data_IF_032556157358
#
_entry.id   IF_032556157358
#
_cell.length_a   1.000
_cell.length_b   1.000
_cell.length_c   1.000
_cell.angle_alpha   90.00
_cell.angle_beta   90.00
_cell.angle_gamma   90.00
#
_symmetry.space_group_name_H-M   'P 1'
#
loop_
_entity.id
_entity.type
_entity.pdbx_description
1 polymer ?
#
# COMPACT_ATOMS: atom_id res chain seq x y z
N UNK A 1 28.69 -27.25 -48.87
CA UNK A 1 28.89 -27.16 -47.69
C UNK A 1 28.38 -25.62 -46.82
N UNK A 2 28.96 -24.54 -47.48
CA UNK A 2 28.69 -23.11 -47.00
C UNK A 2 27.18 -22.81 -46.51
N UNK A 3 25.78 -23.76 -47.59
CA UNK A 3 25.08 -23.19 -47.67
C UNK A 3 23.91 -23.69 -46.61
N UNK A 4 24.63 -25.72 -45.99
CA UNK A 4 24.56 -26.06 -44.87
C UNK A 4 24.94 -25.32 -42.98
N UNK A 5 25.70 -25.03 -43.71
CA UNK A 5 26.48 -23.94 -42.34
C UNK A 5 25.56 -22.97 -42.11
N UNK A 6 24.88 -22.02 -43.14
CA UNK A 6 24.18 -20.92 -42.67
C UNK A 6 22.82 -21.18 -42.35
N UNK A 7 22.68 -22.58 -43.02
CA UNK A 7 20.97 -22.83 -42.57
C UNK A 7 21.10 -22.67 -40.53
N UNK A 8 22.16 -23.80 -40.48
CA UNK A 8 22.35 -24.09 -39.16
C UNK A 8 22.46 -23.01 -38.31
N UNK A 9 23.02 -22.30 -38.61
CA UNK A 9 23.59 -20.58 -38.18
C UNK A 9 21.84 -19.49 -37.49
N UNK A 10 20.83 -19.73 -38.94
CA UNK A 10 19.79 -19.19 -38.47
C UNK A 10 18.92 -20.40 -38.03
N UNK A 11 19.27 -21.50 -38.07
CA UNK A 11 18.27 -22.07 -36.42
C UNK A 11 18.18 -21.59 -35.74
N UNK A 12 19.93 -21.96 -34.99
CA UNK A 12 20.96 -21.81 -33.70
C UNK A 12 20.29 -20.21 -33.37
N UNK A 13 20.18 -19.16 -33.73
CA UNK A 13 19.79 -17.89 -33.60
C UNK A 13 18.31 -17.76 -33.83
N UNK A 14 17.77 -18.28 -34.12
CA UNK A 14 16.17 -18.65 -33.98
C UNK A 14 15.97 -19.09 -33.14
N UNK A 15 16.29 -20.35 -32.38
CA UNK A 15 16.39 -20.72 -31.15
C UNK A 15 16.46 -20.07 -29.82
N UNK A 16 18.00 -19.55 -30.06
CA UNK A 16 18.37 -18.62 -28.97
C UNK A 16 17.04 -17.12 -28.83
N UNK A 17 16.79 -16.56 -29.51
CA UNK A 17 15.49 -15.68 -29.78
C UNK A 17 14.91 -16.55 -28.89
N UNK A 18 13.95 -18.08 -29.31
CA UNK A 18 12.77 -18.18 -28.75
C UNK A 18 13.35 -18.35 -27.04
N UNK A 19 14.59 -18.94 -26.61
CA UNK A 19 14.62 -18.73 -25.77
C UNK A 19 14.75 -17.59 -24.52
N UNK A 20 14.90 -16.70 -25.47
CA UNK A 20 14.94 -15.00 -24.58
C UNK A 20 13.65 -14.67 -24.27
N UNK A 21 12.83 -15.15 -25.27
CA UNK A 21 11.14 -14.61 -24.49
C UNK A 21 10.36 -15.44 -24.02
N UNK A 22 11.13 -16.30 -23.10
CA UNK A 22 10.68 -17.31 -21.95
C UNK A 22 10.25 -16.62 -20.52
N UNK A 23 9.86 -15.41 -20.80
CA UNK A 23 8.89 -15.11 -19.63
C UNK A 23 8.54 -16.13 -18.69
N UNK A 24 9.32 -16.67 -17.43
CA UNK A 24 8.62 -17.80 -16.70
C UNK A 24 7.96 -17.14 -16.24
N UNK A 25 6.56 -17.06 -16.23
CA UNK A 25 5.61 -16.26 -15.26
C UNK A 25 5.61 -17.80 -14.34
N UNK A 26 6.04 -17.89 -13.37
CA UNK A 26 5.37 -18.52 -12.44
C UNK A 26 4.28 -18.53 -12.48
N UNK A 27 3.27 -19.83 -12.56
CA UNK A 27 1.90 -19.37 -11.62
C UNK A 27 1.89 -18.82 -10.37
N UNK A 28 1.21 -17.57 -10.33
CA UNK A 28 0.92 -17.12 -9.15
C UNK A 28 -0.17 -18.00 -8.11
N UNK A 29 -0.65 -19.48 -8.36
CA UNK A 29 -1.61 -20.53 -7.88
C UNK A 29 -0.95 -20.94 -6.41
N UNK A 30 0.51 -20.47 -6.64
CA UNK A 30 0.90 -21.03 -5.03
C UNK A 30 0.69 -19.99 -3.81
N UNK A 31 -0.01 -18.90 -4.20
CA UNK A 31 -0.21 -17.59 -3.58
C UNK A 31 -1.03 -17.64 -2.88
N UNK A 32 -2.16 -18.64 -3.65
CA UNK A 32 -3.56 -18.73 -3.03
C UNK A 32 -4.07 -20.23 -2.61
N UNK A 33 -5.62 -19.87 -2.14
CA UNK A 33 -6.06 -21.37 -2.05
C UNK A 33 -6.54 -21.88 -3.30
N UNK A 34 -6.56 -23.40 -3.19
CA UNK A 34 -7.03 -24.06 -4.53
C UNK A 34 -8.31 -23.65 -5.18
N UNK A 35 -8.55 -23.22 -6.55
CA UNK A 35 -9.77 -23.02 -7.28
C UNK A 35 -9.95 -21.23 -6.97
N UNK A 36 -8.97 -20.35 -6.20
CA UNK A 36 -9.14 -19.27 -6.15
C UNK A 36 -8.53 -18.15 -7.32
N UNK A 37 -8.90 -17.09 -7.25
CA UNK A 37 -8.22 -16.13 -8.30
C UNK A 37 -7.44 -15.81 -7.72
N UNK A 38 -6.22 -15.77 -8.70
CA UNK A 38 -5.13 -15.10 -8.02
C UNK A 38 -4.61 -13.51 -8.14
N UNK A 39 -5.22 -12.89 -8.95
CA UNK A 39 -5.00 -11.83 -9.49
C UNK A 39 -6.44 -11.02 -9.87
N UNK A 40 -6.72 -9.58 -9.52
CA UNK A 40 -7.72 -8.44 -10.07
C UNK A 40 -6.80 -7.59 -10.82
N UNK A 41 -7.24 -7.40 -12.35
CA UNK A 41 -6.16 -6.55 -12.95
C UNK A 41 -5.06 -6.88 -12.60
N UNK A 42 -4.18 -5.64 -12.55
CA UNK A 42 -2.42 -5.68 -12.35
C UNK A 42 -2.35 -6.05 -10.86
N UNK A 43 -3.01 -6.22 -9.67
CA UNK A 43 -2.65 -6.87 -8.45
C UNK A 43 -3.25 -8.05 -8.06
N UNK A 44 -1.79 -8.77 -7.48
CA UNK A 44 -1.89 -10.16 -7.14
C UNK A 44 -2.71 -10.23 -5.82
N UNK A 45 -3.32 -10.56 -5.57
CA UNK A 45 -4.28 -11.18 -4.12
C UNK A 45 -3.78 -12.28 -3.64
N UNK A 46 -2.86 -12.70 -2.83
CA UNK A 46 -2.54 -13.69 -2.21
C UNK A 46 -3.33 -13.65 -0.92
N UNK A 47 -3.39 -15.35 -0.81
CA UNK A 47 -4.22 -15.36 1.05
C UNK A 47 -3.22 -15.03 1.86
N UNK A 48 -4.05 -13.96 3.04
CA UNK A 48 -5.06 -14.00 3.72
C UNK A 48 -6.28 -13.70 2.63
N UNK A 49 -5.71 -12.75 1.74
CA UNK A 49 -6.88 -11.60 1.02
C UNK A 49 -7.42 -12.89 -0.31
N UNK A 50 -8.75 -12.66 -0.51
CA UNK A 50 -9.13 -13.92 -1.25
C UNK A 50 -10.80 -13.26 -2.54
N UNK A 51 -10.83 -13.72 -3.58
CA UNK A 51 -11.87 -13.20 -4.72
C UNK A 51 -12.46 -14.15 -4.74
N UNK A 52 -13.58 -14.18 -4.27
CA UNK A 52 -15.13 -15.22 -4.24
C UNK A 52 -14.74 -16.00 -2.56
N UNK A 53 -15.88 -16.74 -2.09
CA UNK A 53 -16.24 -17.72 -0.86
C UNK A 53 -15.12 -18.88 -0.99
N UNK A 54 -15.12 -18.65 0.47
CA UNK A 54 -14.11 -19.42 0.46
C UNK A 54 -12.75 -19.23 0.66
N UNK A 55 -12.32 -18.45 -0.27
CA UNK A 55 -10.74 -17.77 -0.89
C UNK A 55 -10.27 -17.29 -0.12
N UNK A 56 -10.63 -16.57 1.31
CA UNK A 56 -9.96 -15.61 1.90
C UNK A 56 -9.96 -16.30 3.33
N UNK A 57 -9.44 -15.94 4.17
CA UNK A 57 -9.28 -15.89 5.74
C UNK A 57 -10.88 -16.07 6.18
N UNK A 58 -11.10 -14.61 6.37
CA UNK A 58 -12.17 -14.34 6.59
C UNK A 58 -12.89 -12.98 6.27
N UNK A 59 -13.83 -12.56 6.40
CA UNK A 59 -14.72 -11.54 5.77
C UNK A 59 -13.96 -10.02 5.98
N UNK A 60 -13.21 -9.83 6.59
CA UNK A 60 -12.16 -8.93 6.94
C UNK A 60 -11.18 -8.77 5.62
N UNK A 61 -10.90 -9.98 4.94
CA UNK A 61 -9.86 -10.31 4.02
C UNK A 61 -10.23 -10.75 2.80
N UNK A 62 -11.11 -10.14 2.89
CA UNK A 62 -12.40 -10.43 1.76
C UNK A 62 -12.23 -9.22 0.27
N UNK A 63 -11.78 -9.92 -0.88
CA UNK A 63 -12.18 -8.55 -1.72
C UNK A 63 -12.96 -8.61 -3.14
N UNK A 64 -13.50 -8.01 -3.38
CA UNK A 64 -14.34 -7.85 -4.73
C UNK A 64 -13.72 -7.36 -5.85
N UNK A 65 -13.45 -8.14 -6.92
CA UNK A 65 -12.76 -7.73 -8.12
C UNK A 65 -13.99 -7.01 -9.30
N UNK A 66 -13.99 -5.68 -9.21
CA UNK A 66 -14.96 -4.98 -10.09
C UNK A 66 -14.87 -4.86 -11.53
N UNK A 67 -15.02 -5.22 -12.40
CA UNK A 67 -15.11 -4.65 -13.55
C UNK A 67 -15.76 -3.35 -14.49
N UNK A 68 -15.20 -2.49 -13.53
CA UNK A 68 -15.24 -1.07 -14.54
C UNK A 68 -14.78 -0.29 -15.60
N UNK A 69 -15.67 0.49 -16.31
CA UNK A 69 -14.89 0.77 -17.35
C UNK A 69 -13.43 -0.07 -18.34
N UNK A 70 -13.91 -1.36 -18.17
CA UNK A 70 -12.46 -1.99 -18.67
C UNK A 70 -11.78 -2.64 -18.53
N UNK A 71 -11.62 -2.10 -17.46
CA UNK A 71 -9.96 -2.54 -16.06
C UNK A 71 -10.94 -3.02 -14.79
N UNK A 72 -9.85 -4.58 -14.70
CA UNK A 72 -10.48 -4.73 -12.86
C UNK A 72 -9.89 -4.16 -11.89
N UNK A 73 -11.07 -4.11 -11.32
CA UNK A 73 -10.37 -3.44 -9.96
C UNK A 73 -10.42 -3.95 -8.82
N UNK A 74 -9.62 -4.09 -7.66
CA UNK A 74 -10.02 -4.50 -6.46
C UNK A 74 -10.36 -3.74 -5.68
N UNK A 75 -11.50 -4.34 -4.55
CA UNK A 75 -11.84 -3.72 -3.73
C UNK A 75 -11.67 -4.17 -2.13
N UNK A 76 -11.12 -4.17 -0.90
CA UNK A 76 -10.84 -5.06 0.44
C UNK A 76 -12.38 -4.34 0.89
N UNK A 77 -12.55 -5.48 1.32
CA UNK A 77 -13.78 -5.54 2.34
C UNK A 77 -14.79 -4.88 2.18
N UNK A 78 -15.36 -5.31 0.60
CA UNK A 78 -16.70 -3.99 0.03
C UNK A 78 -17.82 -4.07 1.17
N UNK A 79 -18.18 -4.52 2.16
CA UNK A 79 -19.03 -4.47 3.02
C UNK A 79 -19.10 -3.53 4.06
N UNK A 80 -17.73 -3.28 4.57
CA UNK A 80 -17.92 -2.22 5.92
C UNK A 80 -16.46 -1.03 5.84
N UNK A 81 -15.33 -1.94 4.46
CA UNK A 81 -14.16 -0.56 4.32
C UNK A 81 -14.42 0.14 2.93
N UNK A 82 -14.82 -0.81 2.20
CA UNK A 82 -14.80 -0.55 0.80
C UNK A 82 -13.50 0.15 -0.54
N UNK A 83 -11.95 -0.21 0.11
CA UNK A 83 -11.39 0.50 -0.27
C UNK A 83 -10.48 -0.10 -1.63
N UNK A 84 -10.37 0.57 -2.46
CA UNK A 84 -9.75 0.15 -3.23
C UNK A 84 -7.80 -0.45 -3.66
N UNK A 85 -8.06 -1.51 -3.67
CA UNK A 85 -6.25 -2.36 -3.54
C UNK A 85 -5.79 -1.86 -4.48
N UNK A 86 -4.37 -1.37 -4.14
CA UNK A 86 -3.58 -1.03 -4.91
C UNK A 86 -2.13 -2.44 -4.92
N UNK A 87 -1.99 -2.52 -3.80
CA UNK A 87 -1.20 -3.72 -3.81
C UNK A 87 -1.19 -4.83 -2.19
N UNK A 88 -0.87 -6.00 -2.19
CA UNK A 88 -0.61 -6.60 -0.80
C UNK A 88 1.15 -6.81 -0.91
N UNK A 89 1.53 -6.87 0.49
CA UNK A 89 2.42 -7.38 0.79
C UNK A 89 2.53 -8.44 1.82
N UNK A 90 3.17 -9.75 1.90
CA UNK A 90 3.04 -10.99 2.88
C UNK A 90 4.29 -10.34 3.94
N UNK A 91 5.47 -10.54 2.74
CA UNK A 91 6.91 -10.31 3.42
C UNK A 91 6.62 -9.19 4.67
N UNK A 92 5.67 -7.62 3.90
CA UNK A 92 5.94 -6.54 4.73
C UNK A 92 4.52 -6.21 5.25
N UNK A 93 3.50 -7.54 5.35
CA UNK A 93 2.32 -7.57 6.00
C UNK A 93 1.52 -6.26 5.94
N UNK A 94 1.70 -5.36 4.99
CA UNK A 94 0.99 -4.50 4.16
C UNK A 94 0.16 -4.90 3.41
N UNK A 95 -1.38 -3.79 3.24
CA UNK A 95 -1.62 -3.48 1.94
C UNK A 95 -1.55 -2.09 2.01
N UNK A 96 -1.53 -1.49 0.42
CA UNK A 96 -1.57 -0.43 -0.35
C UNK A 96 -2.97 0.12 -0.64
N UNK A 97 -3.34 1.39 -0.16
CA UNK A 97 -5.02 1.28 -1.05
C UNK A 97 -4.88 2.89 -1.28
N UNK A 98 -6.13 3.60 -1.82
CA UNK A 98 -6.30 4.67 -2.14
C UNK A 98 -7.00 5.30 -0.54
N UNK A 99 -6.54 6.65 -0.37
CA UNK A 99 -7.52 7.20 0.59
C UNK A 99 -7.62 8.30 0.13
N UNK A 100 -8.53 9.24 0.66
CA UNK A 100 -8.48 10.37 -0.06
C UNK A 100 -7.93 11.67 1.13
N UNK A 101 -7.83 12.71 -0.19
CA UNK A 101 -6.65 13.93 0.23
C UNK A 101 -7.98 15.20 0.96
N UNK A 102 -7.71 14.97 2.29
CA UNK A 102 -8.24 16.29 2.40
C UNK A 102 -7.59 17.57 1.86
N UNK A 103 -8.93 18.75 1.43
CA UNK A 103 -8.68 20.01 1.06
C UNK A 103 -9.50 21.05 1.67
N UNK A 104 -8.70 21.97 2.07
CA UNK A 104 -9.27 23.42 2.23
C UNK A 104 -9.27 24.24 1.77
N UNK A 105 -10.22 24.99 1.06
CA UNK A 105 -10.38 26.54 0.42
C UNK A 105 -10.84 27.67 0.56
N UNK A 106 -9.82 28.49 0.69
CA UNK A 106 -10.16 29.70 2.01
C UNK A 106 -11.43 30.55 1.61
N UNK A 107 -11.69 30.57 0.25
CA UNK A 107 -12.61 31.25 -0.27
C UNK A 107 -14.24 30.71 -0.16
N UNK A 108 -14.32 29.66 -0.55
CA UNK A 108 -15.62 28.73 0.40
C UNK A 108 -15.48 28.59 1.66
N UNK A 109 -14.75 29.00 2.57
CA UNK A 109 -14.99 29.42 3.98
C UNK A 109 -15.00 27.21 4.56
N UNK A 110 -15.10 26.68 3.97
CA UNK A 110 -15.42 25.25 4.42
C UNK A 110 -14.51 24.67 5.07
N UNK A 111 -14.14 25.04 6.61
CA UNK A 111 -13.18 24.39 7.38
C UNK A 111 -14.17 23.12 7.93
N UNK A 112 -14.95 21.83 7.11
CA UNK A 112 -14.89 20.43 7.33
C UNK A 112 -13.71 19.68 7.47
N UNK A 113 -13.92 19.37 9.26
CA UNK A 113 -13.47 18.13 9.57
C UNK A 113 -13.63 17.04 8.50
N UNK A 114 -12.15 16.59 7.74
CA UNK A 114 -12.43 15.57 6.57
C UNK A 114 -12.02 14.43 7.23
N UNK A 115 -12.74 13.33 7.97
CA UNK A 115 -12.65 12.51 8.63
C UNK A 115 -11.90 11.30 8.03
N UNK A 116 -10.82 10.57 8.23
CA UNK A 116 -10.65 9.48 7.49
C UNK A 116 -11.26 8.38 7.28
N UNK A 117 -10.71 6.99 6.65
CA UNK A 117 -10.85 5.65 6.82
C UNK A 117 -11.16 5.61 8.56
N UNK A 118 -12.37 4.60 9.19
CA UNK A 118 -12.26 3.86 10.52
C UNK A 118 -11.62 2.62 10.06
N UNK A 119 -11.12 2.61 10.75
CA UNK A 119 -10.28 0.91 11.02
C UNK A 119 -10.73 0.22 12.12
N UNK A 120 -11.39 0.96 13.20
CA UNK A 120 -12.00 0.45 14.65
C UNK A 120 -12.57 -0.91 14.43
N UNK A 121 -12.38 -2.11 15.06
CA UNK A 121 -12.70 -2.99 15.27
C UNK A 121 -11.79 -4.44 14.20
N UNK A 122 -11.10 -3.31 12.63
CA UNK A 122 -10.61 -4.39 12.20
C UNK A 122 -9.22 -4.85 12.55
N UNK A 123 -8.76 -5.88 11.54
CA UNK A 123 -7.36 -6.56 11.52
C UNK A 123 -6.25 -5.70 10.22
N UNK A 124 -7.02 -4.36 10.52
CA UNK A 124 -6.31 -2.73 9.67
C UNK A 124 -5.28 -2.07 10.35
N UNK A 125 -4.35 -1.71 10.40
CA UNK A 125 -3.44 -0.48 11.24
C UNK A 125 -3.55 0.19 10.21
N UNK A 126 -3.38 1.59 10.31
CA UNK A 126 -2.20 2.63 9.00
C UNK A 126 -0.98 2.60 9.68
N UNK A 127 0.12 2.21 9.27
CA UNK A 127 1.33 1.94 9.29
C UNK A 127 2.21 3.69 9.88
N UNK A 128 2.48 3.52 10.95
CA UNK A 128 3.63 4.61 11.36
C UNK A 128 4.42 4.69 10.36
N UNK A 129 5.47 3.61 9.93
CA UNK A 129 6.50 3.33 9.63
C UNK A 129 6.65 3.85 8.10
N UNK A 130 5.49 2.87 7.27
CA UNK A 130 5.37 3.44 5.81
C UNK A 130 4.89 4.81 5.41
N UNK A 131 3.89 5.06 6.51
CA UNK A 131 3.38 6.82 6.17
C UNK A 131 3.87 7.92 6.76
N UNK A 132 3.92 8.98 5.96
CA UNK A 132 4.35 10.32 6.31
C UNK A 132 2.59 11.39 6.06
N UNK A 133 2.92 11.95 7.18
CA UNK A 133 1.55 13.28 6.72
C UNK A 133 2.16 14.42 6.27
N UNK A 134 1.54 14.51 4.63
CA UNK A 134 1.79 15.89 3.99
C UNK A 134 0.33 16.84 3.91
N UNK A 135 1.42 17.86 3.87
CA UNK A 135 0.56 18.91 3.65
C UNK A 135 0.97 19.89 2.26
N UNK A 136 0.26 20.10 1.46
CA UNK A 136 0.40 20.38 -0.20
C UNK A 136 0.02 22.34 0.08
N UNK A 137 0.19 22.82 -0.79
CA UNK A 137 -0.09 24.23 -0.55
C UNK A 137 0.41 24.91 0.27
N UNK A 138 -0.62 25.99 0.70
CA UNK A 138 0.07 27.37 1.71
C UNK A 138 -0.88 26.83 3.44
N UNK A 139 -0.04 27.07 4.33
CA UNK A 139 -0.49 26.54 5.63
C UNK A 139 -0.54 25.78 6.14
N UNK A 140 -1.12 25.54 7.54
CA UNK A 140 -1.13 24.54 8.82
C UNK A 140 -2.12 23.72 8.60
N UNK A 141 -2.28 22.42 8.91
CA UNK A 141 -2.86 21.53 8.90
C UNK A 141 -2.69 20.00 10.20
N UNK A 142 -3.36 20.16 11.12
CA UNK A 142 -3.14 18.62 12.20
C UNK A 142 -3.79 17.42 11.76
N UNK A 143 -2.75 16.44 11.59
CA UNK A 143 -3.50 15.27 11.85
C UNK A 143 -3.86 14.86 13.80
N UNK A 144 -5.13 13.78 13.64
CA UNK A 144 -6.47 14.32 14.72
C UNK A 144 -7.02 13.13 14.94
N UNK A 145 -7.11 12.63 16.21
CA UNK A 145 -8.01 11.54 16.55
C UNK A 145 -8.29 11.94 17.86
N UNK A 146 -9.54 12.01 17.86
CA UNK A 146 -10.84 12.34 19.16
C UNK A 146 -10.01 13.04 20.35
N UNK A 147 -9.76 14.31 19.42
CA UNK A 147 -8.97 15.57 20.33
C UNK A 147 -7.63 15.83 20.08
N UNK A 148 -6.89 14.78 20.51
CA UNK A 148 -5.48 14.44 20.22
C UNK A 148 -4.82 14.73 18.74
N UNK A 149 -4.10 15.51 19.01
CA UNK A 149 -3.03 16.20 17.64
C UNK A 149 -1.62 14.63 17.79
N UNK A 150 -1.92 14.23 16.59
CA UNK A 150 -0.76 13.08 15.97
C UNK A 150 0.53 13.71 16.05
N UNK A 151 0.50 14.92 14.53
CA UNK A 151 1.10 15.11 13.84
C UNK A 151 0.39 16.90 13.44
N UNK A 152 1.78 17.51 12.95
CA UNK A 152 1.05 18.90 12.41
C UNK A 152 2.32 18.97 11.37
N UNK A 153 2.04 19.69 10.60
CA UNK A 153 2.69 19.98 8.95
C UNK A 153 2.18 21.76 8.95
N UNK A 154 3.09 22.44 8.28
CA UNK A 154 3.28 24.09 8.33
C UNK A 154 3.98 24.33 6.93
N UNK A 155 3.33 24.61 5.64
CA UNK A 155 4.13 25.20 4.57
C UNK A 155 3.73 26.77 4.33
N UNK A 156 4.71 27.70 4.24
CA UNK A 156 4.96 28.91 4.60
C UNK A 156 5.47 29.42 2.33
N UNK A 157 5.35 30.24 2.21
CA UNK A 157 4.98 31.18 1.25
C UNK A 157 4.27 30.35 -0.32
N UNK A 158 3.54 30.76 -0.61
CA UNK A 158 2.48 30.71 -0.87
C UNK A 158 2.24 30.97 -2.74
N UNK A 159 3.93 30.63 -3.21
CA UNK A 159 4.20 30.99 -4.88
C UNK A 159 3.84 30.13 -5.07
N UNK A 160 3.37 29.96 -6.55
CA UNK A 160 2.67 28.77 -7.81
C UNK A 160 4.49 28.00 -8.06
N UNK A 161 5.32 28.21 -7.73
CA UNK A 161 6.51 27.12 -8.14
C UNK A 161 7.06 26.37 -6.75
N UNK A 162 6.73 25.36 -6.79
CA UNK A 162 7.24 24.04 -6.09
C UNK A 162 8.57 23.87 -6.24
N UNK A 163 8.85 24.14 -4.83
CA UNK A 163 10.88 23.49 -5.07
C UNK A 163 11.17 22.09 -5.34
N UNK A 164 12.15 22.35 -6.02
CA UNK A 164 12.68 21.23 -7.07
C UNK A 164 13.56 19.98 -6.11
N UNK A 165 13.44 20.44 -4.61
CA UNK A 165 14.38 19.43 -3.69
C UNK A 165 13.13 18.98 -2.52
N UNK A 166 12.04 18.02 -2.80
CA UNK A 166 11.07 18.06 -2.07
C UNK A 166 10.43 18.95 -0.90
N UNK A 167 9.74 18.52 0.11
CA UNK A 167 9.03 18.50 0.56
C UNK A 167 9.28 19.22 2.30
N UNK A 168 9.98 20.23 2.07
CA UNK A 168 10.56 21.10 3.49
C UNK A 168 10.19 22.53 3.80
N UNK A 169 9.01 22.43 3.80
CA UNK A 169 8.00 23.66 4.25
C UNK A 169 7.95 24.82 3.43
N UNK A 170 8.00 24.92 2.14
CA UNK A 170 8.10 25.73 1.45
C UNK A 170 6.47 24.81 0.41
N UNK A 171 5.90 25.76 -0.06
CA UNK A 171 4.80 25.17 -1.06
C UNK A 171 3.81 24.26 -0.62
N UNK A 172 4.94 22.86 0.35
CA UNK A 172 4.67 22.13 0.95
C UNK A 172 5.34 21.50 2.01
N UNK A 173 4.95 20.63 3.01
CA UNK A 173 5.55 20.17 4.29
C UNK A 173 5.54 18.56 4.49
N UNK A 174 6.12 18.03 4.81
CA UNK A 174 5.89 16.22 5.23
C UNK A 174 6.35 16.20 6.56
N UNK A 175 5.87 15.23 7.22
CA UNK A 175 6.40 14.74 8.73
C UNK A 175 5.90 13.05 8.86
N UNK A 176 6.40 12.53 9.98
CA UNK A 176 6.53 11.38 10.71
C UNK A 176 5.32 11.42 11.03
N UNK A 177 4.02 10.32 11.56
CA UNK A 177 3.38 9.84 12.26
C UNK A 177 4.07 9.66 13.89
N UNK A 178 4.09 9.71 14.95
CA UNK A 178 5.34 9.25 15.76
C UNK A 178 4.42 7.55 16.27
N UNK A 179 5.36 6.91 17.04
CA UNK A 179 5.11 5.82 17.24
C UNK A 179 4.74 5.79 18.47
N UNK A 180 3.72 6.14 19.29
CA UNK A 180 3.41 6.96 20.64
C UNK A 180 3.15 5.07 21.13
N UNK A 181 4.25 4.77 22.21
CA UNK A 181 3.74 3.79 23.48
C UNK A 181 2.52 3.67 23.57
N UNK A 182 1.56 2.78 23.40
CA UNK A 182 -0.04 1.95 23.68
C UNK A 182 -0.88 3.10 23.15
N UNK A 183 -0.69 3.55 21.93
CA UNK A 183 -1.87 3.94 21.16
C UNK A 183 -1.27 3.75 19.50
N UNK A 184 -2.19 2.98 18.85
CA UNK A 184 -2.32 3.13 17.19
C UNK A 184 -3.57 3.75 16.65
N UNK A 185 -3.21 4.39 15.40
CA UNK A 185 -4.19 5.11 14.82
C UNK A 185 -4.89 4.59 14.36
N UNK A 186 -6.43 4.55 14.47
CA UNK A 186 -7.52 3.33 14.01
C UNK A 186 -8.23 4.37 13.09
N UNK A 187 -8.22 5.59 13.10
CA UNK A 187 -8.70 6.58 12.34
C UNK A 187 -8.06 7.86 12.84
N UNK A 188 -8.61 8.95 11.82
CA UNK A 188 -7.62 10.10 11.86
C UNK A 188 -8.89 11.44 11.48
N UNK A 189 -8.52 12.19 11.25
CA UNK A 189 -9.38 13.98 10.79
C UNK A 189 -8.13 14.73 10.23
N UNK A 190 -8.28 15.62 9.60
CA UNK A 190 -7.67 16.63 9.32
C UNK A 190 -8.29 17.93 9.54
N UNK A 191 -7.55 18.72 10.26
CA UNK A 191 -7.86 19.82 10.98
C UNK A 191 -7.39 21.12 10.06
N UNK A 192 -7.52 22.03 9.38
CA UNK A 192 -6.61 22.96 8.86
C UNK A 192 -6.99 23.84 9.76
N UNK A 193 -6.10 25.02 9.93
CA UNK A 193 -5.63 25.78 10.91
C UNK A 193 -5.12 27.94 9.94
N UNK A 194 -5.62 28.41 10.03
CA UNK A 194 -5.39 29.11 9.15
C UNK A 194 -4.60 30.78 9.66
N UNK A 195 -3.64 31.31 9.16
CA UNK A 195 -3.40 32.34 8.94
C UNK A 195 -4.14 33.55 8.75
N UNK A 196 -4.57 34.24 9.33
CA UNK A 196 -5.47 35.72 9.41
C UNK A 196 -4.66 36.31 8.53
N UNK A 197 -3.55 36.43 7.79
CA UNK A 197 -2.91 37.19 7.17
C UNK A 197 -3.15 37.79 5.68
N UNK A 198 -4.55 37.68 5.55
CA UNK A 198 -4.75 38.90 4.48
C UNK A 198 -4.20 38.93 2.83
N UNK A 199 -3.75 37.54 2.26
CA UNK A 199 -3.27 37.79 1.19
C UNK A 199 -4.90 36.98 0.20
N UNK A 200 -4.76 37.92 -0.41
CA UNK A 200 -5.92 37.92 -1.44
C UNK A 200 -5.66 36.42 -2.98
N UNK A 201 -4.62 35.95 -2.21
CA UNK A 201 -4.31 34.43 -3.35
C UNK A 201 -5.60 33.35 -3.30
N UNK A 202 -6.53 32.84 -3.77
CA UNK A 202 -6.79 31.61 -3.29
C UNK A 202 -6.17 30.73 -3.40
N UNK A 203 -5.56 30.40 -2.43
CA UNK A 203 -4.66 29.41 -2.03
C UNK A 203 -5.42 27.78 -1.35
N UNK A 204 -5.74 26.74 -2.01
CA UNK A 204 -6.40 25.40 -1.62
C UNK A 204 -5.08 24.78 -0.84
N UNK A 205 -5.64 24.74 0.08
CA UNK A 205 -4.33 23.76 1.30
C UNK A 205 -5.15 22.06 1.21
N UNK A 206 -4.35 21.05 0.50
CA UNK A 206 -4.50 19.73 0.85
C UNK A 206 -3.27 19.09 1.99
N UNK A 207 -3.96 18.04 2.76
CA UNK A 207 -3.34 17.72 4.08
C UNK A 207 -3.84 15.94 3.86
N UNK A 208 -3.08 15.02 3.89
CA UNK A 208 -3.25 13.60 4.08
C UNK A 208 -2.39 12.58 4.38
N UNK A 209 -2.77 11.26 4.46
CA UNK A 209 -1.74 10.46 5.24
C UNK A 209 -1.15 10.03 3.82
N UNK A 210 0.32 9.46 3.50
CA UNK A 210 0.47 8.89 2.40
C UNK A 210 1.54 7.84 2.53
N UNK A 211 1.90 6.74 1.82
CA UNK A 211 2.89 5.98 1.64
C UNK A 211 4.42 6.79 1.51
N UNK A 212 5.16 6.51 2.02
CA UNK A 212 6.54 7.46 1.86
C UNK A 212 6.69 7.27 0.30
N UNK A 213 6.67 5.78 -0.18
CA UNK A 213 7.69 5.80 -1.45
C UNK A 213 6.44 6.20 -2.83
N UNK A 214 5.46 5.56 -2.02
CA UNK A 214 4.41 6.67 -3.03
C UNK A 214 4.12 7.99 -3.25
N UNK A 215 4.72 8.56 -2.52
CA UNK A 215 4.68 9.93 -2.44
C UNK A 215 6.16 10.24 -2.93
N UNK A 216 7.10 10.20 -2.66
CA UNK A 216 8.23 10.50 -3.54
C UNK A 216 8.27 10.51 -4.97
N UNK A 217 7.84 9.03 -5.25
CA UNK A 217 7.71 9.18 -7.15
C UNK A 217 6.33 9.88 -7.81
N UNK A 218 5.14 10.36 -7.00
CA UNK A 218 4.46 10.94 -7.40
C UNK A 218 4.37 12.08 -7.42
N UNK A 219 5.25 12.65 -6.75
CA UNK A 219 5.31 14.13 -5.81
C UNK A 219 5.53 15.17 -6.89
N UNK A 220 5.84 15.27 -8.02
CA UNK A 220 6.01 16.09 -9.19
C UNK A 220 4.45 15.83 -9.93
N UNK A 221 3.89 15.06 -10.10
CA UNK A 221 2.38 14.94 -10.84
C UNK A 221 1.48 15.18 -9.41
N UNK A 222 1.70 15.43 -8.30
CA UNK A 222 0.64 16.19 -7.51
C UNK A 222 0.64 17.75 -7.75
N UNK A 223 1.10 18.03 -8.36
CA UNK A 223 1.32 19.46 -8.38
C UNK A 223 0.59 20.10 -9.41
N UNK A 224 0.21 19.42 -10.20
CA UNK A 224 -1.11 19.34 -11.24
C UNK A 224 -2.56 19.31 -10.87
N UNK A 225 -2.68 19.74 -9.46
CA UNK A 225 -4.11 19.36 -9.01
C UNK A 225 -5.28 18.95 -9.26
N UNK A 226 -5.57 17.61 -9.32
CA UNK A 226 -6.73 16.97 -9.91
C UNK A 226 -6.90 15.89 -9.17
N UNK A 227 -5.84 15.12 -8.27
CA UNK A 227 -5.24 13.81 -7.49
C UNK A 227 -6.82 14.42 -6.03
N UNK A 228 -7.29 12.96 -6.19
CA UNK A 228 -8.39 13.10 -5.10
C UNK A 228 -8.18 12.33 -3.95
N UNK A 229 -7.42 11.19 -4.34
CA UNK A 229 -6.24 10.30 -3.45
C UNK A 229 -5.23 9.60 -3.51
N UNK A 230 -4.78 9.46 -2.29
CA UNK A 230 -3.29 9.09 -2.61
C UNK A 230 -3.15 7.86 -1.83
N UNK A 231 -2.02 7.29 -2.89
CA UNK A 231 -1.52 5.89 -1.96
C UNK A 231 -1.40 5.84 -0.56
N UNK A 232 -2.30 4.57 0.64
CA UNK A 232 -2.07 4.87 1.55
C UNK A 232 -1.52 3.19 2.07
N UNK A 233 -0.64 2.86 2.97
CA UNK A 233 -0.14 1.71 3.43
C UNK A 233 -0.61 1.73 4.54
N UNK A 234 -1.45 0.27 4.71
CA UNK A 234 -2.14 -0.17 5.92
C UNK A 234 -1.09 -1.76 6.73
N UNK A 235 -1.04 -1.45 8.13
CA UNK A 235 -0.57 -2.90 8.54
C UNK A 235 -2.28 -4.22 8.23
N UNK A 236 -2.21 -5.35 8.23
CA UNK A 236 -2.90 -6.27 8.77
C UNK A 236 -2.41 -7.17 9.48
N UNK A 237 -3.15 -7.99 10.35
CA UNK A 237 -3.02 -9.11 11.31
C UNK A 237 -4.00 -10.26 11.40
N UNK A 238 -3.14 -11.29 11.49
CA UNK A 238 -4.44 -12.54 11.62
C UNK A 238 -4.00 -12.76 12.98
N UNK A 239 -5.29 -12.21 13.55
CA UNK A 239 -5.95 -12.45 15.06
C UNK A 239 -5.72 -14.09 15.98
N UNK A 240 -5.36 -14.16 16.92
CA UNK A 240 -5.55 -15.41 17.64
C UNK A 240 -6.99 -15.57 17.46
N UNK A 241 -7.61 -17.12 16.75
CA UNK A 241 -8.80 -17.49 16.56
C UNK A 241 -9.16 -17.32 15.14
N UNK A 242 -8.27 -16.72 14.22
CA UNK A 242 -8.96 -16.42 12.67
C UNK A 242 -8.97 -17.90 11.92
N UNK A 243 -8.43 -19.28 12.26
CA UNK A 243 -8.42 -19.94 11.98
C UNK A 243 -7.42 -20.40 11.06
N UNK A 244 -6.51 -19.21 10.76
CA UNK A 244 -5.37 -19.67 9.85
C UNK A 244 -4.57 -20.70 10.78
N UNK A 245 -3.94 -21.10 9.53
CA UNK A 245 -2.79 -22.57 9.83
C UNK A 245 -2.13 -22.64 10.99
N UNK A 246 -2.12 -23.31 11.83
CA UNK A 246 -1.52 -22.89 13.22
C UNK A 246 0.28 -22.10 13.16
N UNK A 247 0.50 -21.90 12.12
CA UNK A 247 2.01 -21.46 12.39
C UNK A 247 2.13 -20.24 12.44
N UNK A 248 1.10 -19.15 11.69
CA UNK A 248 1.09 -18.16 11.06
C UNK A 248 0.20 -17.18 12.09
N UNK A 249 -0.31 -17.62 12.92
CA UNK A 249 -1.38 -17.15 14.17
C UNK A 249 -0.81 -16.38 15.02
N UNK A 250 -0.83 -14.53 15.05
CA UNK A 250 -0.35 -13.97 15.88
C UNK A 250 0.77 -12.84 15.21
N UNK A 251 0.76 -13.21 13.81
CA UNK A 251 1.99 -12.18 13.28
C UNK A 251 1.94 -10.82 13.19
N UNK A 252 1.44 -10.18 14.24
CA UNK A 252 1.28 -9.16 14.34
C UNK A 252 0.56 -9.21 16.11
N UNK A 253 1.42 -8.99 17.03
CA UNK A 253 1.44 -8.63 18.22
C UNK A 253 1.30 -7.38 19.31
N UNK A 254 0.82 -6.80 20.13
CA UNK A 254 0.95 -6.13 20.73
C UNK A 254 2.15 -6.28 21.66
N UNK A 255 3.43 -5.71 21.56
CA UNK A 255 4.20 -6.01 22.89
C UNK A 255 3.85 -4.96 23.85
N UNK A 256 3.44 -5.53 24.65
CA UNK A 256 3.85 -4.81 26.11
C UNK A 256 4.93 -4.12 26.79
N UNK A 257 5.89 -4.47 26.28
CA UNK A 257 7.28 -4.27 26.42
C UNK A 257 7.75 -2.89 25.39
N UNK A 258 7.49 -3.20 24.25
CA UNK A 258 7.75 -1.55 23.60
C UNK A 258 6.89 -0.84 22.98
N UNK A 259 5.41 -1.09 23.92
CA UNK A 259 4.07 -0.26 24.09
C UNK A 259 3.58 -0.57 22.50
N UNK A 260 3.80 -1.34 21.61
CA UNK A 260 3.54 -1.13 20.11
C UNK A 260 3.56 -2.68 19.60
N UNK A 261 3.17 -2.39 18.13
CA UNK A 261 2.50 -4.16 17.69
C UNK A 261 4.38 -4.36 16.72
N UNK A 262 4.25 -5.58 17.39
CA UNK A 262 6.04 -6.22 16.40
C UNK A 262 5.44 -7.03 15.16
N UNK A 263 5.98 -5.79 14.17
CA UNK A 263 5.76 -6.69 12.67
C UNK A 263 6.29 -8.31 12.90
N UNK A 264 5.24 -9.16 12.82
CA UNK A 264 6.56 -10.74 12.72
C UNK A 264 5.85 -11.41 11.41
N UNK A 265 6.06 -11.08 10.21
CA UNK A 265 5.69 -11.76 9.18
C UNK A 265 6.31 -13.08 9.19
N UNK A 266 5.17 -13.97 8.61
CA UNK A 266 5.28 -15.34 8.23
C UNK A 266 6.48 -15.52 6.88
N UNK A 267 7.51 -16.04 6.77
CA UNK A 267 8.46 -16.54 6.18
C UNK A 267 7.93 -17.91 5.61
N UNK A 268 8.59 -18.23 4.23
CA UNK A 268 8.64 -19.67 4.36
C UNK A 268 10.72 -20.29 4.80
N UNK A 269 10.34 -21.55 5.12
CA UNK A 269 12.04 -21.70 5.93
C UNK A 269 12.86 -21.58 4.44
N UNK A 270 14.43 -21.36 4.69
CA UNK A 270 15.39 -21.06 3.39
C UNK A 270 15.01 -22.34 2.29
N UNK A 271 15.60 -22.20 1.27
CA UNK A 271 15.40 -23.33 -0.06
C UNK A 271 13.48 -23.53 -0.33
N UNK A 272 12.70 -22.58 0.42
CA UNK A 272 11.08 -22.87 -0.27
C UNK A 272 10.59 -21.58 -0.28
N UNK A 273 9.35 -21.25 -1.62
CA UNK A 273 8.90 -20.54 -1.65
C UNK A 273 7.70 -20.79 -1.50
N UNK A 274 6.67 -19.97 -1.57
CA UNK A 274 5.33 -20.00 -1.32
C UNK A 274 4.62 -19.24 -0.54
N UNK A 275 3.37 -19.71 0.39
CA UNK A 275 2.65 -18.40 0.90
C UNK A 275 2.54 -19.43 1.86
N UNK A 276 3.69 -18.52 3.37
CA UNK A 276 3.80 -19.12 4.45
C UNK A 276 2.20 -19.29 5.22
N UNK A 277 1.42 -18.24 5.02
CA UNK A 277 0.05 -18.35 5.56
C UNK A 277 -0.83 -19.48 4.91
N UNK A 278 -0.61 -20.35 4.01
CA UNK A 278 -1.52 -21.34 3.60
C UNK A 278 -0.84 -22.67 4.36
N UNK A 279 -2.08 -23.79 4.31
CA UNK A 279 -1.40 -25.02 5.18
C UNK A 279 -0.45 -25.79 3.80
N UNK A 280 0.88 -25.96 4.16
CA UNK A 280 1.81 -26.43 3.33
C UNK A 280 2.36 -25.72 2.11
N UNK A 281 1.65 -24.31 2.48
CA UNK A 281 2.11 -23.31 1.42
C UNK A 281 3.39 -23.20 0.64
N UNK A 282 4.36 -23.71 1.54
CA UNK A 282 5.77 -23.58 1.43
C UNK A 282 6.16 -24.91 0.83
N UNK A 283 5.99 -25.09 -0.48
CA UNK A 283 6.46 -26.42 -1.11
C UNK A 283 6.80 -26.12 -2.16
N UNK A 284 6.99 -25.11 -2.80
CA UNK A 284 7.71 -24.88 -3.79
C UNK A 284 9.27 -24.42 -3.54
N UNK A 285 9.95 -25.87 -3.66
CA UNK A 285 11.35 -25.91 -3.47
C UNK A 285 12.22 -24.95 -5.12
N UNK A 286 13.46 -24.84 -4.25
CA UNK A 286 14.09 -24.51 -6.04
C UNK A 286 14.73 -26.00 -6.29
N UNK A 287 14.28 -26.20 -7.45
CA UNK A 287 14.48 -26.78 -8.46
C UNK A 287 16.35 -26.44 -8.38
N UNK A 288 17.13 -26.31 -7.85
CA UNK A 288 18.71 -26.58 -7.92
C UNK A 288 18.99 -26.45 -9.47
N UNK A 289 18.75 -25.82 -10.19
CA UNK A 289 19.59 -25.32 -11.47
C UNK A 289 21.04 -24.89 -11.87
N UNK A 290 21.64 -26.46 -11.93
CA UNK A 290 23.37 -26.92 -11.34
C UNK A 290 23.93 -26.23 -12.50
N UNK A 291 23.93 -25.01 -10.81
CA UNK A 291 25.39 -24.26 -11.00
C UNK A 291 26.07 -25.24 -11.15
N UNK A 292 27.19 -25.25 -12.76
CA UNK A 292 27.81 -25.71 -13.18
C UNK A 292 29.12 -24.89 -12.55
N UNK A 293 29.62 -25.74 -11.67
CA UNK A 293 30.96 -24.87 -11.31
C UNK A 293 32.18 -24.93 -12.27
N UNK A 294 32.08 -23.86 -13.09
CA UNK A 294 33.39 -23.30 -13.63
C UNK A 294 34.62 -22.83 -12.42
#
# INVERSE_FOLDING_TARGET
MVMKLVLLLIICLLCLCLCLTAEASTPLEYLVKPNCQSQCGNVVIPFPFGIGESCYLNEWYSVNCSNTSGAAKPFLNPTKLNLELLNVSLEYQTVTVYSPIASYDQQKGSSELQTSINLDQSPFLFSTLDNIFVVLGCGHAKLMEHEKIWAGCTSINCSDSFPDQGCYGINCCQTTIPTIDSYYLSTYSVKFTLDDEGNNHSTSTHAFLVDRDWFSRNFTELEDVSVKYAALSLLWMIKEGDNADSSCNGSNYYSLSIGSYVRSSCGCPPRYEGNPYLHDGCDHGYEAEGFLKI
#
